data_IF_969629808225
#
_entry.id   IF_969629808225
#
_cell.length_a   1.000
_cell.length_b   1.000
_cell.length_c   1.000
_cell.angle_alpha   90.00
_cell.angle_beta   90.00
_cell.angle_gamma   90.00
#
_symmetry.space_group_name_H-M   'P 1'
#
loop_
_entity.id
_entity.type
_entity.pdbx_description
1 polymer ?
#
# COMPACT_ATOMS: atom_id res chain seq x y z
N UNK A 1 0.66 -3.04 -9.65
CA UNK A 1 0.68 -2.02 -10.47
C UNK A 1 -0.34 -0.60 -10.56
N UNK A 2 0.13 -0.12 -10.85
CA UNK A 2 -1.06 1.38 -11.04
C UNK A 2 -1.79 1.37 -12.40
N UNK A 3 -3.02 1.30 -12.07
CA UNK A 3 -3.80 1.78 -13.74
C UNK A 3 -4.36 2.85 -13.36
N UNK A 4 -3.57 4.01 -14.42
CA UNK A 4 -3.41 5.41 -14.50
C UNK A 4 -4.65 5.97 -14.90
N UNK A 5 -5.04 5.39 -15.99
CA UNK A 5 -6.55 5.63 -16.40
C UNK A 5 -7.55 5.44 -15.75
N UNK A 6 -7.90 4.33 -14.81
CA UNK A 6 -8.90 3.92 -13.93
C UNK A 6 -8.46 4.71 -12.42
N UNK A 7 -7.49 5.15 -12.53
CA UNK A 7 -7.39 5.25 -11.15
C UNK A 7 -7.59 4.00 -9.90
N UNK A 8 -6.82 3.43 -10.30
CA UNK A 8 -6.75 1.88 -9.47
C UNK A 8 -5.64 1.45 -9.60
N UNK A 9 -5.61 1.35 -8.23
CA UNK A 9 -4.40 0.53 -8.01
C UNK A 9 -4.54 -1.03 -7.58
N UNK A 10 -3.84 -1.89 -8.81
CA UNK A 10 -3.68 -3.37 -8.61
C UNK A 10 -2.64 -3.63 -7.99
N UNK A 11 -3.45 -4.29 -6.30
CA UNK A 11 -2.54 -5.49 -6.05
C UNK A 11 -2.65 -6.93 -6.18
N UNK A 12 -0.92 -7.42 -6.14
CA UNK A 12 -1.16 -9.35 -6.70
C UNK A 12 -0.32 -9.24 -5.64
N UNK A 13 -1.14 -10.49 -5.26
CA UNK A 13 -0.59 -11.26 -3.78
C UNK A 13 0.64 -11.95 -4.60
N UNK A 14 1.81 -11.73 -3.77
CA UNK A 14 3.18 -12.59 -3.64
C UNK A 14 3.12 -12.97 -2.48
N UNK A 15 3.40 -14.57 -2.54
CA UNK A 15 3.57 -14.78 -1.07
C UNK A 15 4.77 -14.24 -0.48
N UNK A 16 4.25 -13.59 0.79
CA UNK A 16 4.91 -12.57 1.97
C UNK A 16 4.81 -13.41 2.87
N UNK A 17 6.21 -13.71 3.67
CA UNK A 17 6.35 -15.21 4.52
C UNK A 17 6.10 -13.42 6.19
N UNK A 18 4.87 -14.10 6.75
CA UNK A 18 5.05 -12.83 7.89
C UNK A 18 5.44 -13.21 9.15
N UNK A 19 5.78 -12.80 10.20
CA UNK A 19 5.80 -13.43 11.69
C UNK A 19 4.43 -14.20 11.87
N UNK A 20 4.37 -14.78 12.97
CA UNK A 20 3.15 -15.62 13.68
C UNK A 20 2.24 -14.25 13.85
N UNK A 21 1.02 -14.62 13.85
CA UNK A 21 0.31 -13.16 14.08
C UNK A 21 -0.06 -12.24 13.56
N UNK A 22 0.65 -11.55 12.28
CA UNK A 22 1.02 -10.45 11.86
C UNK A 22 0.30 -10.88 10.22
N UNK A 23 -0.02 -10.05 9.87
CA UNK A 23 -0.94 -9.77 8.28
C UNK A 23 0.07 -8.42 7.89
N UNK A 24 0.16 -8.41 6.51
CA UNK A 24 0.68 -7.33 5.45
C UNK A 24 -0.92 -6.38 5.23
N UNK A 25 0.05 -5.32 5.39
CA UNK A 25 -0.99 -3.96 5.71
C UNK A 25 -0.42 -2.87 3.94
N UNK A 26 -0.84 -2.57 3.47
CA UNK A 26 0.14 -1.88 2.21
C UNK A 26 0.08 -0.14 2.65
N UNK A 27 0.76 0.63 2.32
CA UNK A 27 1.01 2.18 2.46
C UNK A 27 1.28 2.73 1.35
N UNK A 28 0.87 3.90 0.90
CA UNK A 28 1.86 4.92 0.10
C UNK A 28 1.84 5.90 1.27
N UNK A 29 2.83 6.35 0.50
CA UNK A 29 3.51 8.02 1.21
C UNK A 29 4.21 8.57 0.02
N UNK A 30 3.04 9.77 0.21
CA UNK A 30 3.43 10.82 -0.85
C UNK A 30 4.43 11.67 -0.15
N UNK A 31 4.98 12.39 -1.12
CA UNK A 31 6.70 13.12 -0.76
C UNK A 31 5.67 14.07 -0.13
N UNK A 32 6.36 14.55 1.40
CA UNK A 32 6.37 15.75 2.06
C UNK A 32 5.01 15.14 2.88
N UNK A 33 4.22 14.02 2.92
CA UNK A 33 2.80 13.56 3.35
C UNK A 33 2.94 12.23 4.65
N UNK A 34 2.38 12.01 5.48
CA UNK A 34 2.19 11.14 6.49
C UNK A 34 1.51 9.87 5.21
N UNK A 35 2.35 8.70 5.88
CA UNK A 35 1.67 7.52 5.34
C UNK A 35 0.34 7.54 5.22
N UNK A 36 -0.38 7.02 4.54
CA UNK A 36 -2.08 6.59 4.51
C UNK A 36 -1.83 5.52 3.96
N UNK A 37 -2.96 4.26 4.70
CA UNK A 37 -3.06 3.11 4.65
C UNK A 37 -4.32 2.81 2.99
N UNK A 38 -3.72 1.83 2.62
CA UNK A 38 -4.60 1.40 1.29
C UNK A 38 -4.99 -0.40 1.66
N UNK A 39 -4.73 -0.40 2.85
CA UNK A 39 -5.52 -1.75 3.12
C UNK A 39 -4.54 -2.61 3.06
N UNK A 40 -5.30 -3.55 3.66
CA UNK A 40 -4.18 -5.32 4.07
C UNK A 40 -4.52 -5.84 2.80
N UNK A 41 -2.60 -6.54 1.99
CA UNK A 41 -2.79 -6.79 1.18
C UNK A 41 -3.85 -8.32 0.86
N UNK A 42 -4.27 -9.06 -0.58
CA UNK A 42 -4.65 -9.78 -0.09
C UNK A 42 -4.14 -10.92 -0.13
N UNK A 43 -4.13 -12.44 -0.03
CA UNK A 43 -3.27 -13.19 0.01
C UNK A 43 -3.59 -14.34 -0.80
N UNK A 44 -4.62 -14.46 -1.45
CA UNK A 44 -5.50 -15.31 -2.24
C UNK A 44 -5.36 -14.90 -3.99
N UNK A 45 -6.27 -13.50 -3.75
CA UNK A 45 -6.40 -12.79 -5.70
C UNK A 45 -6.13 -11.69 -5.40
N UNK A 46 -5.46 -11.20 -6.61
CA UNK A 46 -5.50 -9.79 -7.12
C UNK A 46 -6.60 -8.79 -6.28
N UNK A 47 -6.40 -7.96 -5.88
CA UNK A 47 -7.69 -6.80 -6.00
C UNK A 47 -6.95 -5.90 -6.24
N UNK A 48 -8.10 -5.21 -7.01
CA UNK A 48 -8.16 -4.10 -7.46
C UNK A 48 -8.45 -2.50 -6.20
N UNK A 49 -7.43 -1.57 -5.69
CA UNK A 49 -8.30 -0.66 -4.53
C UNK A 49 -8.28 0.51 -4.97
N UNK A 50 -9.38 1.17 -5.06
CA UNK A 50 -9.75 2.97 -5.87
C UNK A 50 -8.26 3.63 -4.76
N UNK A 51 -7.98 4.13 -5.79
CA UNK A 51 -6.73 5.75 -5.60
C UNK A 51 -7.67 6.57 -4.12
N UNK A 52 -7.16 6.88 -3.09
CA UNK A 52 -7.37 7.97 -2.56
C UNK A 52 -7.43 8.84 -3.44
N UNK A 53 -8.51 10.14 -3.24
CA UNK A 53 -8.84 11.07 -4.19
C UNK A 53 -7.94 11.93 -4.16
N UNK A 54 -7.25 11.82 -3.56
CA UNK A 54 -5.92 12.91 -3.19
C UNK A 54 -4.58 12.58 -4.45
N UNK A 55 -4.50 11.39 -4.16
CA UNK A 55 -4.11 10.94 -5.65
C UNK A 55 -4.34 10.80 -6.77
N UNK A 56 -5.73 11.11 -7.27
CA UNK A 56 -6.33 10.61 -8.48
C UNK A 56 -6.16 12.37 -9.22
N UNK A 57 -4.95 12.40 -10.22
CA UNK A 57 -4.73 13.15 -10.69
C UNK A 57 -3.25 12.94 -11.91
N UNK A 58 -3.74 13.40 -13.50
CA UNK A 58 -2.90 12.70 -14.47
C UNK A 58 -1.60 12.96 -14.56
N UNK A 59 -0.98 13.66 -12.90
CA UNK A 59 0.18 14.08 -13.32
C UNK A 59 1.06 14.12 -11.47
N UNK A 60 1.79 13.26 -11.58
CA UNK A 60 3.63 13.31 -10.77
C UNK A 60 3.64 13.41 -9.61
N UNK A 61 3.03 12.53 -8.90
CA UNK A 61 3.76 11.90 -7.50
C UNK A 61 4.85 10.40 -7.83
N UNK A 62 5.31 11.51 -6.89
CA UNK A 62 7.14 10.50 -6.75
C UNK A 62 6.28 9.62 -5.01
N UNK A 63 6.14 8.69 -5.12
CA UNK A 63 5.56 8.35 -3.74
C UNK A 63 6.26 6.64 -3.35
N UNK A 64 5.96 6.93 -2.01
CA UNK A 64 7.00 5.30 -1.55
C UNK A 64 5.76 4.79 -1.13
N UNK A 65 5.16 3.51 -1.19
CA UNK A 65 5.11 2.29 -1.11
C UNK A 65 5.77 1.67 -0.44
N UNK A 66 5.45 0.99 0.58
CA UNK A 66 5.96 -0.07 2.12
C UNK A 66 4.50 -0.95 2.49
N UNK A 67 4.95 -1.73 2.64
CA UNK A 67 4.13 -3.07 3.25
C UNK A 67 4.98 -3.05 4.85
N UNK A 68 4.11 -3.58 5.69
CA UNK A 68 4.33 -3.29 7.26
C UNK A 68 3.47 -4.71 7.57
N UNK A 69 4.77 -5.28 8.42
CA UNK A 69 3.52 -6.34 9.53
C UNK A 69 2.87 -5.49 10.20
N UNK A 70 1.85 -6.10 10.27
CA UNK A 70 0.44 -4.98 11.27
C UNK A 70 -0.18 -6.22 12.17
N UNK A 71 -0.69 -5.99 13.08
CA UNK A 71 -1.84 -6.77 14.09
C UNK A 71 -2.91 -7.22 12.86
N UNK A 72 -3.67 -8.44 12.90
CA UNK A 72 -4.97 -8.70 12.28
C UNK A 72 -5.57 -8.14 12.11
N UNK A 73 -6.18 -7.47 11.20
CA UNK A 73 -6.81 -6.52 10.98
C UNK A 73 -6.24 -5.45 10.74
N UNK A 74 -4.99 -5.34 10.59
CA UNK A 74 -4.40 -4.00 10.26
C UNK A 74 -3.84 -2.79 11.29
N UNK A 75 -3.25 -1.88 10.97
CA UNK A 75 -3.08 -0.67 12.32
C UNK A 75 -4.55 0.29 12.63
N UNK A 76 -4.39 -0.67 14.17
CA UNK A 76 -5.46 -0.07 14.79
C UNK A 76 -5.94 1.85 14.87
N UNK A 77 -4.98 2.85 14.95
CA UNK A 77 -4.92 3.79 14.78
C UNK A 77 -4.56 4.64 13.13
N UNK A 78 -4.61 4.01 12.25
CA UNK A 78 -4.05 4.61 11.01
C UNK A 78 -2.49 4.77 10.75
N UNK A 79 -1.56 4.62 11.63
CA UNK A 79 -0.44 4.79 11.92
C UNK A 79 0.25 2.77 12.12
N UNK A 80 1.14 3.04 11.12
CA UNK A 80 2.10 1.55 10.86
C UNK A 80 2.62 1.17 12.72
N UNK A 81 2.68 -0.06 12.75
CA UNK A 81 2.40 -0.30 14.05
C UNK A 81 3.62 -1.14 14.10
N UNK A 82 4.06 -1.97 13.08
CA UNK A 82 5.26 -2.86 12.43
C UNK A 82 6.50 -2.52 12.14
N UNK A 83 7.59 -3.47 11.51
CA UNK A 83 8.36 -3.58 11.18
C UNK A 83 8.06 -3.53 9.32
N UNK A 84 8.94 -2.66 8.02
CA UNK A 84 8.47 -2.24 7.01
C UNK A 84 9.09 -3.71 6.52
N UNK A 85 8.62 -4.41 5.42
CA UNK A 85 8.88 -6.09 4.93
C UNK A 85 9.04 -5.30 3.64
N UNK A 86 8.74 -4.59 2.87
CA UNK A 86 8.34 -4.20 1.83
C UNK A 86 8.83 -2.90 1.30
N UNK A 87 9.32 -2.47 0.37
CA UNK A 87 9.00 -1.21 0.02
C UNK A 87 9.44 -0.55 -1.37
N UNK A 88 8.72 0.24 -2.05
CA UNK A 88 9.13 0.53 -3.76
C UNK A 88 8.77 1.78 -3.65
N UNK A 89 9.24 2.39 -5.01
CA UNK A 89 8.86 4.06 -4.87
C UNK A 89 8.18 4.04 -6.59
N UNK A 90 6.91 4.54 -6.43
CA UNK A 90 6.58 5.22 -7.68
C UNK A 90 7.28 6.16 -8.33
N UNK A 91 8.38 5.81 -9.44
CA UNK A 91 8.57 7.43 -10.21
C UNK A 91 8.23 7.21 -11.59
N UNK A 92 7.94 8.62 -11.74
CA UNK A 92 7.54 9.11 -13.02
C UNK A 92 7.98 8.22 -14.04
N UNK A 93 7.19 7.51 -14.70
CA UNK A 93 8.31 6.90 -16.32
C UNK A 93 8.71 7.90 -16.91
#
# INVERSE_FOLDING_TARGET
TLDHANGVLILTPVAMKMPAGREPELWIIPEGQKAISLGMLPTDAPRAIPLPKDLKGAGAYTALLAVTDEPPGGAPTGVATGSVRAAGKFAKA
#
